data_IF_492441251220
#
_entry.id   IF_492441251220
#
_cell.length_a   1.000
_cell.length_b   1.000
_cell.length_c   1.000
_cell.angle_alpha   90.00
_cell.angle_beta   90.00
_cell.angle_gamma   90.00
#
_symmetry.space_group_name_H-M   'P 1'
#
loop_
_entity.id
_entity.type
_entity.pdbx_description
1 polymer ?
#
# COMPACT_ATOMS: atom_id res chain seq x y z
N UNK A 1 5.10 10.44 -4.07
CA UNK A 1 5.39 9.16 -4.33
C UNK A 1 5.07 8.07 -4.05
N UNK A 2 4.10 7.28 -5.26
CA UNK A 2 3.55 6.52 -4.81
C UNK A 2 3.91 4.77 -5.16
N UNK A 3 3.98 3.60 -5.07
CA UNK A 3 4.20 2.50 -4.85
C UNK A 3 3.50 1.45 -4.99
N UNK A 4 3.68 0.74 -6.17
CA UNK A 4 2.56 -0.59 -5.73
C UNK A 4 3.92 -1.33 -5.57
N UNK A 5 3.61 -1.97 -4.32
CA UNK A 5 4.42 -3.10 -3.21
C UNK A 5 3.65 -4.42 -3.38
N UNK A 6 4.47 -5.59 -3.68
CA UNK A 6 4.04 -6.54 -3.72
C UNK A 6 3.36 -6.98 -2.10
N UNK A 7 2.29 -7.64 -2.27
CA UNK A 7 1.74 -8.01 -0.85
C UNK A 7 2.06 -9.12 -0.21
N UNK A 8 3.29 -9.06 0.18
CA UNK A 8 4.20 -10.01 0.92
C UNK A 8 4.56 -9.17 2.31
N UNK A 9 4.31 -9.83 3.32
CA UNK A 9 5.05 -9.01 4.54
C UNK A 9 5.92 -8.99 4.42
N UNK A 10 7.32 -9.31 3.99
CA UNK A 10 8.60 -8.40 4.18
C UNK A 10 8.48 -7.38 2.96
N UNK A 11 8.24 -7.33 2.02
CA UNK A 11 8.26 -6.50 1.21
C UNK A 11 7.53 -5.25 1.86
N UNK A 12 6.13 -5.39 2.30
CA UNK A 12 5.21 -4.43 2.69
C UNK A 12 6.04 -3.92 4.47
N UNK A 13 6.74 -4.51 4.59
CA UNK A 13 7.58 -4.09 6.21
C UNK A 13 8.50 -3.19 5.68
N UNK A 14 9.24 -3.84 4.20
CA UNK A 14 10.35 -2.97 4.05
C UNK A 14 9.65 -1.48 3.98
N UNK A 15 9.13 -1.21 2.79
CA UNK A 15 8.17 -0.30 2.83
C UNK A 15 7.57 0.52 3.89
N UNK A 16 7.32 0.35 4.67
CA UNK A 16 6.84 0.65 5.99
C UNK A 16 7.59 1.47 6.79
N UNK A 17 8.97 0.64 6.69
CA UNK A 17 10.10 0.93 7.75
C UNK A 17 10.64 1.88 6.94
N UNK A 18 10.97 2.64 5.15
CA UNK A 18 11.11 3.32 4.94
C UNK A 18 9.96 4.96 4.62
N UNK A 19 9.07 4.15 5.51
CA UNK A 19 8.46 6.01 5.66
C UNK A 19 7.18 5.62 5.11
N UNK A 20 6.84 4.72 3.96
CA UNK A 20 5.78 4.89 3.29
C UNK A 20 4.56 3.93 3.76
N UNK A 21 3.54 4.65 3.32
CA UNK A 21 1.90 4.38 4.24
C UNK A 21 1.18 3.66 3.55
N UNK A 22 0.37 2.61 3.83
CA UNK A 22 -0.63 2.41 3.07
C UNK A 22 -1.39 3.55 2.65
N UNK A 23 -1.67 3.51 1.27
CA UNK A 23 -2.95 4.38 0.70
C UNK A 23 -4.23 4.10 0.83
N UNK A 24 -4.40 2.88 0.93
CA UNK A 24 -5.89 2.30 1.52
C UNK A 24 -5.45 2.02 2.51
N UNK A 25 -6.82 2.11 3.70
CA UNK A 25 -6.12 2.05 4.98
C UNK A 25 -6.30 0.13 5.54
N UNK A 26 -7.10 -0.78 4.66
CA UNK A 26 -7.57 -1.77 4.06
C UNK A 26 -7.70 -2.49 2.86
N UNK A 27 -7.41 -3.56 2.85
CA UNK A 27 -7.08 -4.74 1.41
C UNK A 27 -8.54 -4.25 0.73
N UNK A 28 -9.86 -4.35 1.58
CA UNK A 28 -11.57 -4.24 1.40
C UNK A 28 -11.15 -3.03 0.85
N UNK A 29 -10.79 -1.79 1.39
CA UNK A 29 -11.27 -0.51 0.62
C UNK A 29 -10.22 -0.15 -0.80
N UNK A 30 -9.34 -0.82 -0.43
CA UNK A 30 -8.38 -1.23 -1.91
C UNK A 30 -9.17 -1.97 -2.99
N UNK A 31 -9.63 -3.30 -2.76
CA UNK A 31 -10.04 -3.98 -3.38
C UNK A 31 -11.70 -3.05 -4.19
N UNK A 32 -12.57 -2.78 -3.61
CA UNK A 32 -13.69 -1.59 -3.59
C UNK A 32 -13.38 -0.51 -4.66
N UNK A 33 -11.72 0.20 -4.48
CA UNK A 33 -11.15 1.65 -5.33
C UNK A 33 -11.15 0.81 -6.99
N UNK A 34 -10.60 -0.79 -6.45
CA UNK A 34 -9.99 -0.79 -7.77
C UNK A 34 -10.88 -1.49 -8.22
N UNK A 35 -12.22 -1.95 -8.10
CA UNK A 35 -13.33 -2.97 -8.38
C UNK A 35 -12.73 -4.17 -8.45
N UNK A 36 -12.13 -5.08 -7.87
CA UNK A 36 -11.67 -6.15 -7.58
C UNK A 36 -12.90 -6.94 -6.93
N UNK A 37 -12.96 -8.39 -7.32
CA UNK A 37 -13.80 -9.15 -6.01
C UNK A 37 -13.10 -9.33 -4.99
N UNK A 38 -14.26 -9.51 -3.92
CA UNK A 38 -13.93 -9.78 -2.94
C UNK A 38 -13.70 -11.02 -2.33
N UNK A 39 -13.29 -12.25 -3.33
CA UNK A 39 -13.31 -13.27 -2.98
C UNK A 39 -11.50 -13.54 -3.50
N UNK A 40 -11.04 -12.27 -4.70
CA UNK A 40 -10.21 -12.48 -4.85
C UNK A 40 -9.03 -11.68 -4.28
N UNK A 41 -7.35 -12.36 -4.31
CA UNK A 41 -6.59 -12.35 -3.65
C UNK A 41 -5.91 -11.08 -4.33
N UNK A 42 -4.84 -9.90 -3.30
CA UNK A 42 -4.50 -8.71 -4.00
C UNK A 42 -2.84 -9.46 -3.86
N UNK A 43 -2.54 -8.96 -5.18
CA UNK A 43 -1.37 -9.30 -5.10
C UNK A 43 -0.11 -8.33 -4.80
N UNK A 44 -0.64 -7.42 -4.99
CA UNK A 44 -0.05 -5.93 -4.51
C UNK A 44 -0.77 -4.71 -3.45
N UNK A 45 -0.47 -3.76 -2.98
CA UNK A 45 -0.94 -2.75 -2.18
C UNK A 45 -0.15 -1.80 -2.50
N UNK A 46 -1.18 -0.57 -3.23
CA UNK A 46 -0.38 0.36 -2.94
C UNK A 46 -0.24 1.45 -1.92
N UNK A 47 1.24 1.72 -1.89
CA UNK A 47 1.88 2.66 -0.76
C UNK A 47 2.25 4.19 -1.24
N UNK A 48 2.03 4.48 -0.51
CA UNK A 48 2.86 6.25 -0.64
C UNK A 48 3.91 6.99 0.49
N UNK A 49 4.58 7.90 -0.18
CA UNK A 49 5.53 8.83 0.53
C UNK A 49 4.84 9.70 0.33
N UNK A 50 5.16 10.57 1.69
CA UNK A 50 4.83 12.06 2.04
C UNK A 50 6.11 12.72 2.45
N UNK A 51 6.25 13.03 1.16
CA UNK A 51 7.66 14.05 0.87
C UNK A 51 7.97 15.65 1.82
N UNK A 52 6.16 15.82 2.34
CA UNK A 52 6.54 17.09 3.27
C UNK A 52 6.58 16.62 4.48
N UNK A 53 6.33 15.45 5.28
CA UNK A 53 6.64 14.76 6.19
C UNK A 53 8.20 14.41 6.18
N UNK A 54 8.63 14.20 5.17
CA UNK A 54 10.40 14.06 5.40
C UNK A 54 10.98 15.08 5.74
N UNK A 55 10.95 16.20 5.35
CA UNK A 55 11.37 17.35 4.94
C UNK A 55 11.75 18.31 6.36
N UNK A 56 11.18 17.70 7.33
CA UNK A 56 11.11 18.66 8.77
C UNK A 56 12.60 18.58 8.92
#
# INVERSE_FOLDING_TARGET
IVVDAYNKENVLHFYEKNGFKFLYSTEDLEKEANHIPEDEHLESRMMYLDLLGYIR
#
